data_IF_252560920431
#
_entry.id   IF_252560920431
#
_cell.length_a   1.000
_cell.length_b   1.000
_cell.length_c   1.000
_cell.angle_alpha   90.00
_cell.angle_beta   90.00
_cell.angle_gamma   90.00
#
_symmetry.space_group_name_H-M   'P 1'
#
loop_
_entity.id
_entity.type
_entity.pdbx_description
1 polymer ?
#
# COMPACT_ATOMS: atom_id res chain seq x y z
N UNK A 1 -0.20 -30.12 40.78
CA UNK A 1 -0.74 -28.96 39.82
C UNK A 1 -0.21 -28.47 38.93
N UNK A 2 -0.44 -28.30 37.40
CA UNK A 2 0.45 -28.22 36.30
C UNK A 2 0.05 -26.69 36.35
N UNK A 3 1.27 -26.15 36.38
CA UNK A 3 1.17 -24.71 36.04
C UNK A 3 0.66 -24.47 34.40
N UNK A 4 -0.50 -24.06 34.11
CA UNK A 4 -0.80 -23.85 32.50
C UNK A 4 0.18 -22.78 32.00
N UNK A 5 0.65 -23.16 31.48
CA UNK A 5 1.69 -22.05 30.46
C UNK A 5 0.73 -21.04 29.98
N UNK A 6 0.26 -20.25 30.12
CA UNK A 6 -0.43 -18.85 29.45
C UNK A 6 0.34 -19.13 28.05
N UNK A 7 -0.54 -19.63 26.95
CA UNK A 7 0.02 -19.16 25.63
C UNK A 7 0.39 -17.83 25.16
N UNK A 8 1.34 -17.16 25.11
CA UNK A 8 1.84 -15.98 25.18
C UNK A 8 0.70 -15.64 23.16
N UNK A 9 -0.12 -14.26 24.42
CA UNK A 9 -1.01 -13.55 23.37
C UNK A 9 0.25 -13.13 21.88
N UNK A 10 0.45 -14.19 21.32
CA UNK A 10 1.14 -13.62 20.04
C UNK A 10 0.89 -12.22 19.02
N UNK A 11 0.10 -11.76 19.11
CA UNK A 11 -0.27 -10.44 19.04
C UNK A 11 -1.28 -9.66 19.18
N UNK A 12 -0.79 -8.62 20.60
CA UNK A 12 -1.76 -7.96 20.84
C UNK A 12 -1.38 -6.63 19.71
N UNK A 13 -2.84 -6.27 18.92
CA UNK A 13 -2.42 -5.07 18.23
C UNK A 13 -2.58 -3.50 18.91
N UNK A 14 -2.94 -3.78 20.28
CA UNK A 14 -2.65 -2.69 20.83
C UNK A 14 -1.56 -2.29 21.35
N UNK A 15 -0.08 -3.13 21.29
CA UNK A 15 0.88 -2.52 22.01
C UNK A 15 1.81 -1.80 21.19
N UNK A 16 1.98 -0.90 21.65
CA UNK A 16 3.10 -0.04 20.35
C UNK A 16 4.38 -0.56 20.24
N UNK A 17 4.68 -0.54 19.01
CA UNK A 17 5.87 -1.17 18.40
C UNK A 17 6.66 0.22 18.04
N UNK A 18 8.19 0.44 18.20
CA UNK A 18 8.80 1.78 18.27
C UNK A 18 8.96 1.22 16.57
N UNK A 19 9.54 2.42 15.83
CA UNK A 19 10.23 2.78 14.64
C UNK A 19 11.23 1.91 14.51
N UNK A 20 11.71 1.17 14.05
CA UNK A 20 12.65 0.20 14.00
C UNK A 20 13.96 0.76 12.96
N UNK A 21 15.30 0.57 13.58
CA UNK A 21 16.42 1.63 12.71
C UNK A 21 16.17 1.33 11.10
N UNK A 22 16.44 1.76 10.26
CA UNK A 22 16.37 1.95 8.96
C UNK A 22 16.96 0.95 8.33
N UNK A 23 17.41 0.45 7.17
CA UNK A 23 18.43 -0.03 6.86
C UNK A 23 19.02 0.33 5.56
N UNK A 24 20.22 0.69 5.57
CA UNK A 24 20.91 1.53 4.10
C UNK A 24 20.35 1.40 3.41
N UNK A 25 20.15 2.82 2.47
CA UNK A 25 19.29 3.22 1.03
C UNK A 25 19.64 4.19 0.72
N UNK A 26 19.96 4.39 -0.74
CA UNK A 26 20.62 5.32 -1.52
C UNK A 26 18.61 6.02 -2.15
N UNK A 27 18.78 7.13 -1.72
CA UNK A 27 18.23 8.15 -2.05
C UNK A 27 18.44 9.04 -3.37
N UNK A 28 17.49 9.31 -4.15
CA UNK A 28 17.55 9.53 -5.61
C UNK A 28 16.26 10.43 -6.00
N UNK A 29 16.46 11.02 -7.16
CA UNK A 29 15.32 11.42 -8.19
C UNK A 29 15.77 10.82 -9.48
N UNK A 30 14.93 10.05 -9.69
CA UNK A 30 14.28 9.13 -11.48
C UNK A 30 13.86 10.35 -12.18
N UNK A 31 14.72 10.74 -13.14
CA UNK A 31 14.40 11.37 -14.80
C UNK A 31 13.50 10.37 -15.36
N UNK A 32 12.33 10.36 -15.50
CA UNK A 32 11.60 9.92 -16.28
C UNK A 32 10.93 10.66 -17.45
N UNK A 33 10.03 10.36 -18.45
CA UNK A 33 9.75 10.63 -19.65
C UNK A 33 8.86 11.75 -18.74
N UNK A 34 8.84 12.75 -19.08
CA UNK A 34 7.58 13.67 -18.39
C UNK A 34 7.48 13.72 -17.02
N UNK A 35 8.34 13.45 -16.30
CA UNK A 35 8.12 13.48 -14.75
C UNK A 35 9.46 13.38 -13.91
N UNK A 36 9.84 13.90 -12.90
CA UNK A 36 10.72 12.88 -12.02
C UNK A 36 10.04 12.95 -10.70
N UNK A 37 10.75 11.85 -10.53
CA UNK A 37 10.12 11.13 -9.22
C UNK A 37 11.00 10.74 -7.91
N UNK A 38 10.67 11.19 -6.86
CA UNK A 38 11.63 10.67 -5.14
C UNK A 38 11.57 9.44 -5.25
N UNK A 39 12.81 8.10 -4.93
CA UNK A 39 12.37 7.34 -4.66
C UNK A 39 13.64 7.09 -3.72
N UNK A 40 13.88 5.86 -2.73
CA UNK A 40 14.60 5.48 -2.07
C UNK A 40 15.00 3.74 -2.74
N UNK A 41 15.99 3.50 -2.06
CA UNK A 41 16.37 2.22 -2.80
C UNK A 41 17.72 1.33 -1.80
N UNK A 42 17.56 0.23 -1.50
CA UNK A 42 18.17 -0.65 -0.61
C UNK A 42 19.27 -1.00 -1.19
N UNK A 43 18.93 -1.14 -2.40
CA UNK A 43 20.06 -2.21 -3.56
C UNK A 43 19.98 -3.70 -3.02
N UNK A 44 21.35 -4.09 -3.59
CA UNK A 44 21.38 -5.18 -3.11
C UNK A 44 21.04 -6.12 -4.76
N UNK A 45 21.10 -7.68 -4.41
CA UNK A 45 20.83 -8.77 -5.53
C UNK A 45 19.62 -9.71 -5.59
N UNK A 46 18.86 -9.13 -4.10
CA UNK A 46 18.09 -9.59 -3.69
C UNK A 46 16.50 -9.35 -4.77
N UNK A 47 15.24 -10.24 -4.85
CA UNK A 47 14.00 -10.03 -5.60
C UNK A 47 13.77 -8.72 -5.49
N UNK A 48 13.39 -7.94 -6.55
CA UNK A 48 12.81 -6.32 -5.89
C UNK A 48 11.35 -6.85 -5.40
N UNK A 49 11.12 -5.92 -4.28
CA UNK A 49 9.65 -5.57 -3.50
C UNK A 49 9.62 -3.55 -3.63
N UNK A 50 8.08 -3.41 -4.45
CA UNK A 50 7.80 -1.62 -4.88
C UNK A 50 7.29 -1.48 -3.83
N UNK A 51 7.40 -0.72 -3.38
CA UNK A 51 6.06 -0.57 -2.16
C UNK A 51 5.71 1.16 -2.64
N UNK A 52 4.37 0.97 -3.06
CA UNK A 52 3.35 2.34 -3.20
C UNK A 52 2.55 2.82 -2.04
N UNK A 53 2.81 4.06 -1.98
CA UNK A 53 2.13 4.57 -0.53
C UNK A 53 0.73 4.89 -0.80
N UNK A 54 -0.06 5.19 0.02
CA UNK A 54 -1.69 5.94 0.74
C UNK A 54 -1.56 6.88 -0.67
N UNK A 55 -3.10 8.04 -0.58
CA UNK A 55 -2.79 9.31 -0.78
C UNK A 55 -2.67 10.23 0.52
N UNK A 56 -2.60 9.66 1.77
CA UNK A 56 -2.43 10.81 2.51
C UNK A 56 -0.78 10.55 3.24
N UNK A 57 -0.06 9.79 1.94
CA UNK A 57 1.68 9.87 2.63
C UNK A 57 2.44 9.81 1.01
N UNK A 58 3.71 9.13 1.07
CA UNK A 58 4.79 9.33 0.61
C UNK A 58 5.71 8.16 0.80
N UNK A 59 6.84 8.00 -0.06
CA UNK A 59 8.01 6.95 -0.10
C UNK A 59 7.95 6.97 1.71
N UNK A 60 7.92 7.90 1.92
CA UNK A 60 8.41 8.21 3.59
C UNK A 60 7.22 7.58 4.86
N UNK A 61 5.90 6.69 4.40
CA UNK A 61 5.09 5.74 5.24
C UNK A 61 5.80 4.46 5.39
N UNK A 62 6.94 4.06 4.68
CA UNK A 62 7.49 2.69 4.80
C UNK A 62 8.23 2.43 6.03
N UNK A 63 8.50 3.18 6.81
CA UNK A 63 9.41 3.20 7.56
C UNK A 63 9.62 1.14 8.50
N UNK A 64 8.65 1.20 9.03
CA UNK A 64 8.28 -0.41 9.73
C UNK A 64 8.65 -1.50 8.20
N UNK A 65 8.63 -1.37 7.29
CA UNK A 65 8.50 -2.54 6.05
C UNK A 65 10.01 -1.91 5.49
N UNK A 66 10.32 -1.07 5.09
CA UNK A 66 12.01 -1.01 4.48
C UNK A 66 12.79 -1.84 5.41
N UNK A 67 12.92 -1.62 6.51
CA UNK A 67 14.50 -2.48 7.56
C UNK A 67 14.12 -4.26 7.46
N UNK A 68 12.74 -4.30 7.87
CA UNK A 68 11.91 -5.58 7.49
C UNK A 68 12.77 -6.53 6.10
N UNK A 69 12.36 -6.06 5.24
CA UNK A 69 12.20 -6.53 3.95
C UNK A 69 14.13 -6.57 3.98
N UNK A 70 14.36 -5.55 3.96
CA UNK A 70 15.73 -5.51 3.41
C UNK A 70 16.61 -6.77 4.39
N UNK A 71 16.27 -6.86 5.63
CA UNK A 71 16.74 -7.82 5.90
C UNK A 71 16.17 -9.15 5.65
N UNK A 72 14.98 -9.48 5.38
CA UNK A 72 14.69 -10.61 4.46
C UNK A 72 15.24 -11.19 3.26
N UNK A 73 16.76 -10.32 3.13
CA UNK A 73 17.15 -10.28 1.39
C UNK A 73 16.52 -9.72 0.30
N UNK A 74 15.38 -8.88 0.20
CA UNK A 74 14.77 -8.34 -0.93
C UNK A 74 15.58 -7.16 -0.88
N UNK A 75 15.56 -6.54 -2.01
CA UNK A 75 16.42 -5.41 -2.70
C UNK A 75 14.48 -4.61 -2.33
N UNK A 76 14.46 -3.53 -1.75
CA UNK A 76 13.85 -2.81 -1.38
C UNK A 76 13.42 -1.51 -1.81
N UNK A 77 12.32 -0.72 -2.60
CA UNK A 77 12.45 0.18 -3.52
C UNK A 77 10.78 0.98 -2.71
N UNK A 78 11.25 2.26 -2.54
CA UNK A 78 9.79 2.85 -2.16
C UNK A 78 10.11 4.19 -2.85
N UNK A 79 9.04 4.30 -3.46
CA UNK A 79 9.04 5.80 -4.37
C UNK A 79 7.81 7.04 -4.23
N UNK A 80 7.88 8.17 -4.23
CA UNK A 80 6.67 8.79 -4.15
C UNK A 80 6.36 9.48 -5.63
N UNK A 81 4.43 9.11 -5.53
CA UNK A 81 4.34 9.46 -7.15
C UNK A 81 4.18 11.23 -7.21
N UNK A 82 3.95 11.28 -8.33
CA UNK A 82 3.93 12.66 -8.66
C UNK A 82 2.82 13.78 -7.95
N UNK A 83 3.19 14.68 -7.14
CA UNK A 83 2.12 15.42 -6.20
C UNK A 83 2.68 14.79 -4.98
N UNK A 84 3.63 13.91 -4.74
CA UNK A 84 3.90 13.57 -3.44
C UNK A 84 5.61 14.37 -3.32
N UNK A 85 6.12 14.03 -1.60
CA UNK A 85 7.52 14.68 -1.22
C UNK A 85 8.64 13.55 -2.14
N UNK A 86 9.25 15.36 -2.63
CA UNK A 86 10.55 14.95 -3.21
C UNK A 86 10.18 14.31 -4.79
N UNK A 87 8.57 14.08 -5.64
CA UNK A 87 8.49 14.37 -6.47
C UNK A 87 7.69 15.35 -7.31
N UNK A 88 7.74 15.29 -8.71
CA UNK A 88 7.25 16.68 -9.59
C UNK A 88 5.42 17.18 -9.45
N UNK A 89 5.49 17.70 -9.38
CA UNK A 89 3.97 18.00 -9.48
C UNK A 89 3.14 17.53 -10.79
N UNK A 90 2.08 16.75 -10.55
CA UNK A 90 1.22 16.52 -12.69
C UNK A 90 1.14 18.09 -13.17
N UNK A 91 1.49 18.53 -14.15
CA UNK A 91 1.20 19.57 -14.55
C UNK A 91 -1.00 19.35 -15.71
N UNK A 92 -1.35 20.21 -15.24
CA UNK A 92 -2.53 20.32 -15.61
C UNK A 92 -2.61 19.97 -16.80
N UNK A 93 -2.34 20.05 -18.21
CA UNK A 93 -2.50 19.44 -19.32
C UNK A 93 -1.95 18.24 -19.79
N UNK A 94 -1.11 18.13 -18.83
CA UNK A 94 -0.33 16.47 -18.90
C UNK A 94 -0.42 15.75 -17.69
N UNK A 95 -1.12 15.09 -17.08
CA UNK A 95 -0.95 15.09 -15.68
C UNK A 95 0.17 13.33 -15.76
N UNK A 96 -0.12 12.99 -16.80
CA UNK A 96 0.25 11.67 -17.11
C UNK A 96 -0.61 10.34 -16.38
N UNK A 97 -0.01 9.07 -16.51
CA UNK A 97 -1.07 7.71 -16.22
C UNK A 97 0.23 7.14 -14.94
N UNK A 98 -0.33 6.93 -13.20
CA UNK A 98 0.26 6.79 -12.72
C UNK A 98 0.69 5.19 -12.56
N UNK A 99 0.50 3.88 -13.61
CA UNK A 99 1.30 3.02 -13.93
C UNK A 99 2.08 3.00 -15.15
N UNK A 100 2.34 3.46 -15.85
CA UNK A 100 3.09 4.12 -16.84
C UNK A 100 4.37 4.85 -15.97
N UNK A 101 4.17 5.57 -15.03
CA UNK A 101 5.44 6.46 -14.47
C UNK A 101 6.11 5.05 -13.62
N UNK A 102 5.02 4.11 -12.85
CA UNK A 102 5.60 3.11 -12.12
C UNK A 102 6.57 1.95 -12.98
N UNK A 103 6.17 2.03 -14.51
CA UNK A 103 7.01 1.22 -15.55
C UNK A 103 7.85 1.87 -15.69
N UNK A 104 7.91 3.16 -15.93
CA UNK A 104 9.37 3.94 -16.51
C UNK A 104 10.35 3.98 -15.19
N UNK A 105 9.69 3.67 -13.98
CA UNK A 105 10.81 4.19 -12.42
C UNK A 105 11.03 2.28 -12.96
N UNK A 106 10.91 1.46 -13.27
CA UNK A 106 11.33 0.34 -12.90
C UNK A 106 12.65 -0.10 -14.32
N UNK A 107 11.88 0.64 -15.31
CA UNK A 107 13.28 0.48 -16.32
C UNK A 107 14.65 1.58 -16.05
N UNK A 108 13.99 2.55 -15.19
CA UNK A 108 15.50 3.65 -14.75
C UNK A 108 16.30 2.80 -13.75
N UNK A 109 15.35 1.79 -12.72
CA UNK A 109 16.07 0.89 -11.75
C UNK A 109 16.55 -0.06 -12.54
N UNK A 110 16.20 -0.51 -13.12
CA UNK A 110 16.85 -2.26 -13.85
C UNK A 110 16.10 -2.80 -13.84
N UNK A 111 14.90 -2.87 -12.97
CA UNK A 111 13.97 -4.11 -12.19
C UNK A 111 13.15 -4.61 -13.39
N UNK A 112 13.12 -6.03 -13.28
CA UNK A 112 12.32 -6.61 -14.58
C UNK A 112 11.65 -7.19 -14.28
N UNK A 113 11.57 -7.82 -13.02
CA UNK A 113 10.25 -8.53 -12.19
C UNK A 113 10.44 -7.82 -10.99
N UNK A 114 9.03 -8.11 -10.19
CA UNK A 114 9.03 -7.39 -8.99
C UNK A 114 7.67 -7.58 -7.97
N UNK A 115 7.83 -7.94 -6.56
CA UNK A 115 6.71 -7.95 -5.94
C UNK A 115 6.39 -6.72 -5.81
N UNK A 116 4.74 -6.45 -5.75
CA UNK A 116 4.15 -4.98 -5.99
C UNK A 116 3.32 -4.88 -4.29
N UNK A 117 4.06 -4.32 -3.69
CA UNK A 117 2.93 -4.22 -2.15
C UNK A 117 2.65 -2.81 -2.39
N UNK A 118 1.25 -2.63 -2.31
CA UNK A 118 0.57 -1.15 -2.22
C UNK A 118 -0.80 -0.96 -0.76
N UNK A 119 -0.76 0.32 -1.01
CA UNK A 119 -1.57 0.40 0.20
C UNK A 119 -2.85 1.84 0.01
N UNK A 120 -4.21 1.81 -0.22
CA UNK A 120 -4.87 2.84 -0.57
C UNK A 120 -5.10 2.83 -1.93
N UNK A 121 -4.46 4.50 -1.99
CA UNK A 121 -4.56 4.67 -3.39
C UNK A 121 -3.48 3.92 -4.36
N UNK A 122 -2.47 3.64 -3.70
CA UNK A 122 -1.21 2.93 -4.08
C UNK A 122 -1.70 1.80 -5.01
N UNK A 123 -2.29 0.94 -4.47
CA UNK A 123 -3.64 -0.13 -4.93
C UNK A 123 -3.83 -0.13 -6.01
N UNK A 124 -4.52 1.34 -6.45
CA UNK A 124 -5.07 1.47 -7.60
C UNK A 124 -4.14 1.44 -8.72
N UNK A 125 -3.34 2.25 -8.62
CA UNK A 125 -1.86 2.00 -9.21
C UNK A 125 -1.26 1.23 -9.85
N UNK A 126 -1.15 0.12 -8.93
CA UNK A 126 -0.30 -1.29 -9.01
C UNK A 126 -1.48 -2.31 -9.35
N UNK A 127 -2.92 -1.96 -9.19
CA UNK A 127 -4.12 -3.37 -9.82
C UNK A 127 -3.72 -2.94 -11.96
N UNK A 128 -3.98 -1.51 -12.25
CA UNK A 128 -3.48 -0.68 -13.04
C UNK A 128 -2.32 -1.43 -14.16
N UNK A 129 -1.19 -1.03 -13.44
CA UNK A 129 0.01 -2.00 -13.70
C UNK A 129 -0.43 -3.69 -13.91
N UNK A 130 -0.91 -4.20 -13.10
CA UNK A 130 -1.10 -5.98 -13.17
C UNK A 130 -1.73 -5.68 -14.27
N UNK A 131 -2.81 -4.76 -14.46
CA UNK A 131 -3.69 -5.38 -16.34
C UNK A 131 -2.94 -4.73 -17.54
N UNK A 132 -1.69 -3.77 -17.17
CA UNK A 132 -1.01 -3.50 -18.27
C UNK A 132 0.86 -4.34 -18.40
N UNK A 133 1.46 -5.12 -17.57
CA UNK A 133 2.88 -5.41 -17.62
C UNK A 133 2.31 -6.82 -16.44
N UNK A 134 1.63 -7.66 -16.51
CA UNK A 134 1.38 -8.61 -15.80
C UNK A 134 2.60 -9.57 -15.74
N UNK A 135 3.39 -9.71 -16.72
CA UNK A 135 4.57 -10.50 -16.49
C UNK A 135 5.96 -10.07 -16.37
N UNK A 136 5.81 -8.92 -15.54
CA UNK A 136 6.96 -8.03 -14.79
C UNK A 136 6.20 -7.99 -12.90
N UNK A 137 5.11 -8.70 -12.49
CA UNK A 137 5.31 -9.06 -11.77
C UNK A 137 5.49 -10.50 -11.33
N UNK A 138 5.99 -10.29 -9.91
CA UNK A 138 6.17 -11.68 -9.27
C UNK A 138 4.78 -12.29 -8.60
N UNK A 139 4.27 -10.81 -7.83
CA UNK A 139 2.79 -10.91 -6.97
C UNK A 139 2.27 -9.80 -6.85
N UNK A 140 1.15 -9.14 -6.39
CA UNK A 140 0.60 -8.11 -6.24
C UNK A 140 0.14 -8.23 -4.75
N UNK A 141 0.52 -7.00 -3.64
CA UNK A 141 -0.08 -6.91 -2.55
C UNK A 141 -1.07 -6.10 -2.10
N UNK A 142 -2.44 -6.37 -2.12
CA UNK A 142 -3.24 -4.60 -1.99
C UNK A 142 -3.53 -4.37 -0.52
N UNK A 143 -3.76 -3.50 0.03
CA UNK A 143 -3.92 -3.17 1.23
C UNK A 143 -5.39 -1.70 1.20
N UNK A 144 -6.26 -2.05 1.76
CA UNK A 144 -7.27 -1.52 2.00
C UNK A 144 -7.35 -0.29 0.81
N UNK A 145 -8.08 -1.32 -0.40
CA UNK A 145 -8.09 -0.75 -1.38
C UNK A 145 -9.36 -1.28 -2.46
N UNK A 146 -10.14 -0.81 -3.06
CA UNK A 146 -11.17 -1.40 -4.00
C UNK A 146 -10.67 -1.59 -4.99
N UNK A 147 -9.62 -1.31 -5.73
CA UNK A 147 -8.62 -1.74 -7.06
C UNK A 147 -9.06 -0.52 -7.84
N UNK A 148 -9.82 0.27 -7.12
CA UNK A 148 -10.30 1.54 -8.45
C UNK A 148 -11.58 0.67 -8.80
N UNK A 149 -12.42 -0.31 -8.86
CA UNK A 149 -12.87 -0.75 -9.35
C UNK A 149 -14.43 0.27 -9.76
N UNK A 150 -15.51 0.58 -10.08
CA UNK A 150 -15.95 1.60 -10.85
C UNK A 150 -17.17 1.13 -11.33
N UNK A 151 -17.71 -0.02 -11.74
CA UNK A 151 -18.93 -0.74 -12.05
C UNK A 151 -19.04 -1.37 -11.23
N UNK A 152 -20.97 -1.52 -11.27
CA UNK A 152 -21.61 -2.20 -10.98
C UNK A 152 -21.71 -2.44 -9.31
N UNK A 153 -22.06 -3.28 -8.97
CA UNK A 153 -22.78 -3.32 -7.36
C UNK A 153 -21.38 -2.95 -6.27
N UNK A 154 -20.60 -3.46 -6.72
CA UNK A 154 -19.30 -2.77 -6.04
C UNK A 154 -18.98 -1.04 -6.03
N UNK A 155 -18.90 -0.62 -6.78
CA UNK A 155 -18.92 0.95 -6.98
C UNK A 155 -20.15 1.05 -6.22
N UNK A 156 -21.61 0.87 -5.95
CA UNK A 156 -22.68 1.00 -5.20
C UNK A 156 -22.56 0.45 -3.82
N UNK A 157 -21.92 -0.28 -3.57
CA UNK A 157 -21.93 -1.04 -1.85
C UNK A 157 -20.78 0.13 -1.65
N UNK A 158 -19.48 0.89 -2.10
CA UNK A 158 -18.43 1.99 -1.62
C UNK A 158 -19.35 3.32 -2.02
N UNK A 159 -20.31 3.40 -2.33
CA UNK A 159 -21.09 4.68 -2.78
C UNK A 159 -21.59 4.75 -1.23
N UNK A 160 -22.45 3.25 -0.84
CA UNK A 160 -23.53 3.29 0.67
C UNK A 160 -22.51 3.55 1.74
N UNK A 161 -21.69 3.01 1.97
CA UNK A 161 -20.49 3.00 3.35
C UNK A 161 -20.27 4.35 3.30
N UNK A 162 -19.74 5.51 2.51
CA UNK A 162 -19.19 6.60 2.85
C UNK A 162 -20.17 7.51 4.08
N UNK A 163 -19.54 7.70 4.58
CA UNK A 163 -20.11 8.31 5.87
C UNK A 163 -19.67 10.20 5.43
N UNK A 164 -20.38 10.89 5.32
CA UNK A 164 -19.80 12.38 5.38
C UNK A 164 -19.82 13.02 6.24
N UNK A 165 -20.38 12.57 7.36
CA UNK A 165 -19.36 12.77 8.89
C UNK A 165 -17.89 12.72 9.01
N UNK A 166 -17.24 12.14 8.22
CA UNK A 166 -16.11 11.42 8.44
C UNK A 166 -15.36 12.44 7.77
N UNK A 167 -15.86 13.03 6.59
CA UNK A 167 -14.94 14.43 5.90
C UNK A 167 -14.88 15.77 6.56
N UNK A 168 -15.44 15.80 7.96
CA UNK A 168 -15.02 16.69 8.38
C UNK A 168 -14.44 16.55 10.08
N UNK A 169 -13.92 14.83 9.93
CA UNK A 169 -12.92 15.12 10.48
C UNK A 169 -11.61 15.13 9.78
N UNK A 170 -10.27 15.54 11.17
CA UNK A 170 -8.99 15.31 10.28
C UNK A 170 -8.59 13.97 9.96
N UNK A 171 -8.13 13.58 8.94
CA UNK A 171 -7.78 12.37 7.93
C UNK A 171 -7.53 11.10 9.05
N UNK A 172 -6.91 11.82 9.98
CA UNK A 172 -5.86 10.76 10.90
C UNK A 172 -6.61 10.12 11.87
N UNK A 173 -7.80 10.82 12.11
CA UNK A 173 -9.04 10.76 12.27
C UNK A 173 -10.20 9.21 11.98
N UNK A 174 -9.93 8.56 10.56
CA UNK A 174 -10.54 7.24 9.71
C UNK A 174 -9.55 6.67 8.99
N UNK A 175 -8.56 7.38 8.83
CA UNK A 175 -7.13 6.60 8.66
C UNK A 175 -6.89 5.23 9.60
N UNK A 176 -7.10 6.09 10.67
CA UNK A 176 -6.18 4.95 11.78
C UNK A 176 -7.41 4.55 12.40
N UNK A 177 -7.03 3.01 12.97
CA UNK A 177 -8.27 2.99 13.84
C UNK A 177 -8.15 3.00 15.16
N UNK A 178 -9.35 3.44 15.88
CA UNK A 178 -10.02 3.65 16.66
C UNK A 178 -9.27 3.05 17.82
N UNK A 179 -9.08 1.83 18.04
CA UNK A 179 -7.99 1.39 19.29
C UNK A 179 -6.76 1.96 18.94
N UNK A 180 -6.40 1.69 17.97
CA UNK A 180 -4.65 2.39 17.68
C UNK A 180 -4.36 3.86 18.23
N UNK A 181 -4.98 4.73 17.50
CA UNK A 181 -5.22 6.14 18.12
C UNK A 181 -5.39 6.43 19.53
N UNK A 182 -5.95 5.21 20.40
CA UNK A 182 -6.32 5.28 21.95
C UNK A 182 -5.35 4.59 22.42
N UNK A 183 -4.49 3.32 21.81
CA UNK A 183 -3.20 2.89 22.57
C UNK A 183 -2.07 3.40 22.04
N UNK A 184 -1.70 3.82 21.07
CA UNK A 184 -0.32 4.59 20.85
C UNK A 184 -0.75 5.87 19.94
N UNK A 185 -1.30 6.84 21.24
CA UNK A 185 -1.19 8.70 20.54
C UNK A 185 -0.22 8.85 19.76
N UNK A 186 1.58 8.41 20.58
CA UNK A 186 2.33 9.00 19.80
C UNK A 186 3.06 8.57 18.43
N UNK A 187 2.54 7.40 18.07
CA UNK A 187 2.19 6.91 16.72
C UNK A 187 1.25 7.27 15.76
N UNK A 188 0.38 7.70 16.64
CA UNK A 188 -0.53 8.19 15.26
C UNK A 188 -0.05 10.14 15.12
N UNK A 189 0.26 10.28 16.43
CA UNK A 189 1.01 12.38 15.90
C UNK A 189 2.26 11.71 14.47
N UNK A 190 2.78 10.72 14.86
CA UNK A 190 4.09 10.23 13.62
C UNK A 190 3.45 10.10 12.45
N UNK A 191 2.61 9.13 12.98
CA UNK A 191 1.74 9.10 11.40
C UNK A 191 1.48 10.60 10.93
N UNK A 192 0.66 11.68 11.72
CA UNK A 192 -0.36 12.57 11.32
C UNK A 192 1.31 13.69 10.34
N UNK A 193 2.65 13.46 11.45
CA UNK A 193 3.85 14.30 10.90
C UNK A 193 4.26 14.02 9.30
N UNK A 194 4.26 12.66 8.87
CA UNK A 194 4.76 11.97 7.63
C UNK A 194 3.69 12.40 6.77
N UNK A 195 2.48 12.56 7.05
CA UNK A 195 1.49 12.93 6.28
C UNK A 195 2.07 14.64 6.20
N UNK A 196 2.05 15.46 6.69
CA UNK A 196 2.32 16.89 6.52
C UNK A 196 3.63 16.66 5.69
N UNK A 197 4.55 16.02 6.20
CA UNK A 197 5.74 15.94 5.17
C UNK A 197 5.51 15.76 4.01
N UNK A 198 4.64 14.62 4.20
CA UNK A 198 4.18 14.04 2.06
C UNK A 198 3.71 14.81 1.01
N UNK A 199 2.74 16.07 1.58
CA UNK A 199 2.27 16.71 0.80
C UNK A 199 3.16 18.23 0.14
N UNK A 200 3.08 18.12 -1.35
CA UNK A 200 4.17 18.75 -1.63
C UNK A 200 3.40 20.15 -2.76
N UNK A 201 2.15 19.79 -2.67
CA UNK A 201 1.74 21.02 -3.56
C UNK A 201 -0.23 20.42 -3.86
N UNK A 202 -0.32 21.35 -5.13
CA UNK A 202 -1.91 20.82 -5.68
C UNK A 202 -1.32 20.50 -6.86
N UNK A 203 -0.83 19.44 -7.58
CA UNK A 203 -1.09 19.07 -9.11
C UNK A 203 -1.98 18.40 -9.61
N UNK A 204 -2.20 18.54 -10.30
CA UNK A 204 -3.69 17.73 -11.22
C UNK A 204 -3.28 15.80 -11.19
N UNK A 205 -4.79 15.08 -10.79
CA UNK A 205 -5.21 13.98 -10.42
C UNK A 205 -4.50 13.58 -11.84
N UNK A 206 -3.38 12.29 -11.50
CA UNK A 206 -3.65 11.65 -12.48
C UNK A 206 -4.30 10.33 -12.58
N UNK A 207 -4.71 10.16 -13.69
CA UNK A 207 -5.24 8.80 -14.20
C UNK A 207 -5.13 7.41 -14.44
N UNK A 208 -5.60 6.60 -14.67
CA UNK A 208 -5.75 5.20 -14.35
C UNK A 208 -5.47 4.90 -15.85
N UNK A 209 -5.01 4.21 -17.00
CA UNK A 209 -5.08 3.88 -17.94
C UNK A 209 -5.89 2.42 -18.40
N UNK A 210 -6.36 1.74 -17.08
CA UNK A 210 -7.70 0.91 -17.18
C UNK A 210 -8.87 1.86 -16.86
N UNK A 211 -10.09 0.93 -16.89
CA UNK A 211 -11.52 0.75 -16.23
C UNK A 211 -11.49 -0.23 -15.77
N UNK A 212 -11.41 -0.24 -14.36
CA UNK A 212 -11.28 -1.40 -13.47
C UNK A 212 -13.27 -1.78 -13.67
N UNK A 213 -13.54 -3.35 -14.24
CA UNK A 213 -14.97 -3.61 -13.93
C UNK A 213 -14.41 -5.08 -12.85
N UNK A 214 -15.95 -5.57 -12.41
CA UNK A 214 -15.69 -6.94 -12.06
C UNK A 214 -15.37 -7.82 -13.06
N UNK A 215 -15.52 -7.68 -14.38
CA UNK A 215 -15.15 -8.61 -15.42
C UNK A 215 -13.80 -8.44 -15.80
N UNK A 216 -13.04 -7.25 -15.42
CA UNK A 216 -11.47 -6.98 -15.73
C UNK A 216 -10.94 -7.39 -14.80
N UNK A 217 -11.13 -7.81 -13.35
CA UNK A 217 -11.35 -8.24 -12.47
C UNK A 217 -10.89 -10.15 -12.67
N UNK A 218 -11.70 -9.94 -13.11
CA UNK A 218 -11.63 -11.89 -13.41
C UNK A 218 -10.32 -12.16 -14.46
N UNK A 219 -10.23 -11.28 -15.31
CA UNK A 219 -8.98 -11.57 -16.37
C UNK A 219 -7.19 -11.45 -15.28
N UNK A 220 -7.23 -11.23 -14.02
CA UNK A 220 -6.34 -10.86 -13.15
C UNK A 220 -5.51 -12.71 -12.67
N UNK A 221 -4.46 -12.72 -13.44
CA UNK A 221 -3.45 -13.80 -13.22
C UNK A 221 -2.74 -13.68 -12.26
N UNK A 222 -1.93 -12.42 -11.77
CA UNK A 222 -1.14 -12.37 -10.86
C UNK A 222 -1.49 -12.74 -9.37
N UNK A 223 -0.72 -13.64 -8.82
CA UNK A 223 -1.03 -14.07 -7.45
C UNK A 223 -1.51 -12.44 -6.80
N UNK A 224 -2.44 -12.89 -5.94
CA UNK A 224 -3.01 -11.50 -5.50
C UNK A 224 -3.13 -11.24 -3.70
N UNK A 225 -2.86 -10.59 -2.97
CA UNK A 225 -3.19 -10.88 -1.71
C UNK A 225 -3.95 -9.35 -1.35
N UNK A 226 -4.62 -9.79 -0.67
CA UNK A 226 -5.90 -8.54 -0.40
C UNK A 226 -6.14 -7.89 0.83
N UNK A 227 -5.72 -7.18 1.69
CA UNK A 227 -5.83 -6.99 3.11
C UNK A 227 -6.47 -5.63 3.56
N UNK A 228 -7.19 -5.90 4.44
CA UNK A 228 -7.79 -4.50 5.05
C UNK A 228 -8.18 -4.70 6.82
N UNK A 229 -8.52 -3.18 7.32
CA UNK A 229 -8.59 -3.46 8.43
C UNK A 229 -9.99 -3.87 9.05
N UNK A 230 -9.85 -4.70 10.27
CA UNK A 230 -11.24 -4.94 10.11
C UNK A 230 -12.53 -3.38 10.91
N UNK A 231 -11.52 -2.55 11.77
CA UNK A 231 -12.15 -1.20 11.37
C UNK A 231 -11.96 -0.33 10.45
N UNK A 232 -11.58 -0.68 9.07
CA UNK A 232 -11.89 0.48 7.98
C UNK A 232 -12.40 0.84 7.54
N UNK A 233 -13.16 2.48 7.75
CA UNK A 233 -14.22 2.52 7.32
C UNK A 233 -14.35 3.54 6.03
N UNK A 234 -13.07 2.77 4.97
CA UNK A 234 -12.83 3.58 4.07
C UNK A 234 -13.38 2.05 2.86
N UNK A 235 -12.41 1.06 3.35
CA UNK A 235 -12.47 -0.26 2.84
C UNK A 235 -12.76 -0.78 3.51
N UNK A 236 -14.12 -1.25 3.79
CA UNK A 236 -14.08 -2.23 5.04
C UNK A 236 -14.32 -3.60 4.50
N UNK A 237 -14.12 -4.50 5.26
CA UNK A 237 -13.38 -5.92 4.93
C UNK A 237 -14.47 -6.70 3.90
N UNK A 238 -16.59 -6.17 3.96
CA UNK A 238 -17.18 -6.30 3.37
C UNK A 238 -16.72 -5.92 1.44
N UNK A 239 -16.36 -4.70 1.36
CA UNK A 239 -15.67 -4.18 0.17
C UNK A 239 -14.43 -5.20 -0.59
N UNK A 240 -13.71 -5.54 0.61
CA UNK A 240 -12.59 -6.32 -0.14
C UNK A 240 -12.85 -7.89 -0.56
N UNK A 241 -13.72 -8.34 0.16
CA UNK A 241 -14.39 -9.68 -0.12
C UNK A 241 -15.40 -10.05 -1.46
N UNK A 242 -15.73 -8.63 -2.05
CA UNK A 242 -16.59 -8.42 -2.49
C UNK A 242 -15.92 -8.39 -4.07
N UNK A 243 -14.36 -7.68 -3.90
CA UNK A 243 -13.64 -7.43 -4.73
C UNK A 243 -12.89 -9.33 -5.43
N UNK A 244 -12.93 -9.49 -3.91
CA UNK A 244 -11.85 -11.35 -4.14
C UNK A 244 -12.72 -12.25 -4.44
N UNK A 245 -13.59 -12.01 -4.36
CA UNK A 245 -14.53 -13.05 -5.23
C UNK A 245 -14.90 -12.67 -6.72
N UNK A 246 -13.94 -11.94 -7.30
CA UNK A 246 -13.82 -11.90 -8.69
C UNK A 246 -12.43 -11.71 -9.65
N UNK A 247 -10.95 -11.98 -8.36
CA UNK A 247 -10.07 -12.51 -8.77
C UNK A 247 -9.87 -13.67 -8.35
N UNK A 248 -9.50 -14.86 -9.80
CA UNK A 248 -9.07 -16.16 -9.66
C UNK A 248 -8.15 -16.57 -8.78
N UNK A 249 -7.09 -15.92 -8.35
CA UNK A 249 -6.11 -16.28 -7.25
C UNK A 249 -5.64 -15.11 -6.80
N UNK A 250 -6.36 -15.21 -5.68
CA UNK A 250 -5.93 -14.41 -4.49
C UNK A 250 -6.18 -15.23 -3.04
N UNK A 251 -5.50 -14.40 -2.31
CA UNK A 251 -5.76 -14.37 -1.01
C UNK A 251 -6.54 -13.49 0.22
N UNK A 252 -7.03 -13.49 0.89
CA UNK A 252 -7.36 -11.95 2.06
C UNK A 252 -7.55 -12.13 3.54
N UNK A 253 -6.92 -11.14 3.73
CA UNK A 253 -6.31 -11.10 5.21
C UNK A 253 -6.92 -9.98 5.47
N UNK A 254 -7.86 -10.30 6.79
CA UNK A 254 -8.18 -9.09 7.76
C UNK A 254 -7.60 -8.54 8.78
N UNK A 255 -7.34 -7.25 9.34
CA UNK A 255 -6.66 -7.61 10.45
C UNK A 255 -8.03 -6.83 11.69
N UNK A 256 -7.37 -7.39 12.77
CA UNK A 256 -8.40 -7.42 13.76
C UNK A 256 -8.13 -5.87 14.58
N UNK A 257 -8.72 -4.69 15.08
CA UNK A 257 -8.50 -3.51 15.43
C UNK A 257 -7.95 -2.80 14.62
N UNK A 258 -7.33 -2.84 13.41
CA UNK A 258 -6.86 -2.17 12.51
C UNK A 258 -7.97 -1.13 11.72
N UNK A 259 -7.63 0.09 11.34
CA UNK A 259 -8.50 0.91 10.74
C UNK A 259 -7.41 0.87 9.14
N UNK A 260 -7.90 1.82 8.26
CA UNK A 260 -7.28 2.03 6.86
C UNK A 260 -5.71 1.88 6.41
N UNK A 261 -4.83 2.14 7.49
CA UNK A 261 -3.69 1.55 7.51
C UNK A 261 -2.75 0.47 7.91
N UNK A 262 -3.21 -1.02 8.13
CA UNK A 262 -2.65 -1.74 8.54
C UNK A 262 -1.17 -1.99 8.49
N UNK A 263 -0.15 -1.23 7.34
CA UNK A 263 1.23 -1.21 7.52
C UNK A 263 1.75 -0.69 8.48
N UNK A 264 0.79 0.34 9.41
CA UNK A 264 1.28 1.25 9.96
C UNK A 264 0.49 0.44 11.68
N UNK A 265 -0.25 0.70 11.66
CA UNK A 265 -1.12 0.15 12.79
C UNK A 265 -0.44 -1.30 13.43
N UNK A 266 -0.07 -2.06 13.01
CA UNK A 266 0.02 -3.30 13.07
C UNK A 266 0.66 -3.91 12.35
N UNK A 267 2.41 -3.54 11.82
CA UNK A 267 3.62 -3.47 10.97
C UNK A 267 4.04 -4.61 11.41
N UNK A 268 4.27 -5.70 12.51
CA UNK A 268 4.54 -6.84 12.69
C UNK A 268 3.83 -8.06 11.63
N UNK A 269 2.80 -7.67 12.19
CA UNK A 269 1.84 -9.12 11.15
C UNK A 269 1.41 -8.43 9.80
N UNK A 270 1.24 -7.47 9.48
CA UNK A 270 1.65 -6.95 7.73
C UNK A 270 2.82 -7.28 7.30
N UNK A 271 4.22 -7.33 7.77
CA UNK A 271 5.40 -7.51 7.62
C UNK A 271 4.94 -9.22 7.36
N UNK A 272 4.82 -9.75 8.46
CA UNK A 272 4.80 -11.41 8.17
C UNK A 272 4.20 -11.74 7.06
N UNK A 273 2.87 -11.42 7.29
CA UNK A 273 1.48 -11.64 5.81
C UNK A 273 2.29 -11.80 4.62
N UNK A 274 3.15 -10.46 4.64
CA UNK A 274 3.61 -10.22 2.95
C UNK A 274 4.68 -10.58 2.55
N UNK A 275 5.40 -11.06 3.52
CA UNK A 275 7.17 -11.91 3.57
C UNK A 275 6.07 -13.53 3.21
N UNK A 276 5.27 -13.60 4.10
CA UNK A 276 4.86 -15.13 3.94
C UNK A 276 4.34 -15.11 2.15
N UNK A 277 3.43 -14.27 2.02
CA UNK A 277 3.20 -14.54 0.56
C UNK A 277 3.98 -14.46 -0.57
N UNK A 278 5.09 -13.24 -0.28
CA UNK A 278 5.86 -13.02 -1.58
C UNK A 278 6.66 -14.17 -1.46
N UNK A 279 7.22 -14.94 -0.42
CA UNK A 279 8.23 -15.95 -0.36
C UNK A 279 7.49 -17.43 -1.06
N UNK A 280 6.37 -17.43 -0.88
CA UNK A 280 5.69 -18.77 -1.75
C UNK A 280 5.68 -17.90 -3.19
N UNK A 281 5.86 -17.12 -3.99
CA UNK A 281 5.65 -16.21 -5.42
C UNK A 281 7.15 -15.92 -6.20
N UNK A 282 8.12 -15.89 -5.21
CA UNK A 282 10.00 -14.99 -5.53
C UNK A 282 10.48 -16.83 -6.44
N UNK A 283 10.23 -17.45 -6.88
CA UNK A 283 10.71 -18.55 -7.36
C UNK A 283 10.41 -18.08 -9.04
#
# INVERSE_FOLDING_TARGET
MSEGKSAAIVNDPLTPIPIPEQAPATQGIAELPGTRLGYWDTGGNGTPVIFLHPASGSALVWLYQQPVFAHAGYRVIGYSRRNYYNSELAPAEKPGIASEDLHNLTEFLGVKKFHAVSSAAGGSVTADYAFLHPERLLSLTVSSNNLAARDGYIADAAARIKLPALEALPRWCWELGPSYRAANPAGAERWREINEQSETGKGARQSLANIVTPSKLETLRVPTLLMTGAADPLTPPSITRMIACHIPNNEVVIFSESGHSPYWEQPEVFNRTVLDFIGRHSA
#
